data_IF_073551792534
#
_entry.id   IF_073551792534
#
_cell.length_a   1.000
_cell.length_b   1.000
_cell.length_c   1.000
_cell.angle_alpha   90.00
_cell.angle_beta   90.00
_cell.angle_gamma   90.00
#
_symmetry.space_group_name_H-M   'P 1'
#
loop_
_entity.id
_entity.type
_entity.pdbx_description
1 polymer ?
#
# COMPACT_ATOMS: atom_id res chain seq x y z
N UNK A 1 4.99 7.20 -4.92
CA UNK A 1 5.51 5.83 -5.68
C UNK A 1 6.35 6.13 -6.19
N UNK A 2 7.51 5.41 -6.02
CA UNK A 2 9.01 5.57 -6.97
C UNK A 2 8.97 5.07 -8.36
N UNK A 3 9.40 5.72 -9.23
CA UNK A 3 9.29 5.69 -10.50
C UNK A 3 9.27 4.04 -10.87
N UNK A 4 8.41 3.61 -11.72
CA UNK A 4 8.36 2.61 -12.30
C UNK A 4 7.53 1.38 -10.92
N UNK A 5 7.05 1.77 -9.78
CA UNK A 5 6.67 0.73 -8.97
C UNK A 5 5.03 0.90 -8.73
N UNK A 6 4.80 -0.41 -8.57
CA UNK A 6 3.37 -0.76 -8.63
C UNK A 6 2.65 0.22 -7.48
N UNK A 7 1.10 0.35 -6.99
CA UNK A 7 0.88 0.67 -6.06
C UNK A 7 0.90 0.01 -4.86
N UNK A 8 1.08 -1.40 -5.28
CA UNK A 8 1.10 -3.50 -4.50
C UNK A 8 2.18 -2.68 -3.48
N UNK A 9 3.88 -2.95 -4.67
CA UNK A 9 4.81 -2.71 -4.41
C UNK A 9 5.29 -1.53 -3.30
N UNK A 10 4.55 -0.32 -3.97
CA UNK A 10 4.80 0.76 -3.00
C UNK A 10 4.26 0.62 -1.41
N UNK A 11 2.63 -0.25 -1.32
CA UNK A 11 2.12 -0.14 0.02
C UNK A 11 2.74 -1.45 0.98
N UNK A 12 3.16 -2.39 0.16
CA UNK A 12 4.43 -3.30 1.24
C UNK A 12 5.55 -3.00 1.38
N UNK A 13 6.08 -1.91 1.23
CA UNK A 13 7.38 -1.78 1.28
C UNK A 13 7.39 -0.30 2.43
N UNK A 14 6.47 0.59 2.00
CA UNK A 14 6.00 1.38 3.66
C UNK A 14 5.21 0.80 4.42
N UNK A 15 4.30 -0.41 4.50
CA UNK A 15 4.42 -1.15 5.11
C UNK A 15 5.67 -1.78 6.22
N UNK A 16 6.54 -2.56 5.86
CA UNK A 16 7.47 -2.45 6.16
C UNK A 16 8.20 -1.88 6.82
N UNK A 17 8.89 -0.52 6.31
CA UNK A 17 9.17 0.48 6.39
C UNK A 17 8.58 1.10 7.73
N UNK A 18 7.58 1.80 7.91
CA UNK A 18 6.62 2.01 9.01
C UNK A 18 6.69 0.88 10.23
N UNK A 19 6.46 -0.20 10.39
CA UNK A 19 5.25 -0.69 10.89
C UNK A 19 6.71 -2.18 11.38
N UNK A 20 7.30 -2.63 10.40
CA UNK A 20 8.45 -3.63 10.22
C UNK A 20 7.61 -4.87 10.08
N UNK A 21 6.13 -4.59 9.60
CA UNK A 21 5.63 -5.84 9.01
C UNK A 21 6.55 -6.38 7.94
N UNK A 22 6.50 -8.30 8.35
CA UNK A 22 7.19 -8.91 7.20
C UNK A 22 5.89 -9.29 5.90
N UNK A 23 6.52 -8.04 4.83
CA UNK A 23 6.07 -8.29 3.37
C UNK A 23 5.59 -9.52 3.03
N UNK A 24 6.13 -10.37 3.45
CA UNK A 24 6.52 -12.22 2.64
C UNK A 24 5.12 -12.36 3.63
N UNK A 25 4.50 -12.22 4.43
CA UNK A 25 3.73 -13.28 5.21
C UNK A 25 2.41 -12.68 4.50
N UNK A 26 1.74 -11.42 3.70
CA UNK A 26 0.90 -10.41 3.41
C UNK A 26 0.38 -11.37 1.97
N UNK A 27 -0.57 -11.92 2.05
CA UNK A 27 -1.66 -11.66 0.82
C UNK A 27 -2.08 -11.03 0.03
N UNK A 28 -2.13 -10.39 -0.55
CA UNK A 28 -2.68 -8.87 -1.49
C UNK A 28 -4.00 -9.56 -1.93
N UNK A 29 -4.92 -9.62 -1.43
CA UNK A 29 -6.47 -9.27 -1.68
C UNK A 29 -6.71 -8.50 -3.12
N UNK A 30 -6.31 -7.46 -3.10
CA UNK A 30 -6.40 -6.40 -4.39
C UNK A 30 -6.14 -4.82 -4.04
N UNK A 31 -6.65 -3.94 -5.10
CA UNK A 31 -6.79 -2.68 -4.75
C UNK A 31 -8.22 -2.35 -4.59
N UNK A 32 -8.50 -1.07 -3.95
CA UNK A 32 -9.26 -0.52 -3.66
C UNK A 32 -9.66 0.73 -4.81
N UNK A 33 -10.68 1.28 -4.73
CA UNK A 33 -11.00 2.55 -5.70
C UNK A 33 -9.84 3.74 -5.01
N UNK A 34 -9.37 4.59 -5.72
CA UNK A 34 -8.36 5.73 -5.17
C UNK A 34 -9.26 6.51 -4.25
N UNK A 35 -8.33 6.71 -3.13
CA UNK A 35 -8.97 7.90 -2.64
C UNK A 35 -8.15 8.87 -2.48
N UNK A 36 -9.25 10.35 -2.83
CA UNK A 36 -8.34 11.59 -1.94
C UNK A 36 -8.44 11.95 -1.07
N UNK A 37 -7.35 12.17 -0.08
CA UNK A 37 -6.84 12.39 1.38
C UNK A 37 -7.97 13.97 1.80
N UNK A 38 -8.76 14.04 2.32
CA UNK A 38 -9.45 15.40 2.65
C UNK A 38 -8.44 16.81 3.06
N UNK A 39 -7.10 16.26 3.67
CA UNK A 39 -6.32 17.46 4.25
C UNK A 39 -4.74 17.14 3.61
N UNK A 40 -4.93 16.75 2.23
CA UNK A 40 -3.93 16.59 1.19
C UNK A 40 -4.10 16.49 -0.45
N UNK A 41 -3.17 17.34 -1.16
CA UNK A 41 -3.40 17.22 -2.63
C UNK A 41 -2.68 15.81 -3.12
N UNK A 42 -3.25 14.41 -2.58
CA UNK A 42 -2.84 12.94 -2.45
C UNK A 42 -3.98 12.70 -3.26
N UNK A 43 -3.98 11.77 -3.87
CA UNK A 43 -4.70 10.69 -4.34
C UNK A 43 -3.74 9.22 -3.83
N UNK A 44 -4.88 8.36 -3.28
CA UNK A 44 -4.21 6.91 -2.96
C UNK A 44 -4.58 5.99 -3.34
N UNK A 45 -4.18 4.58 -3.63
CA UNK A 45 -4.58 3.98 -4.23
C UNK A 45 -4.66 2.40 -2.40
N UNK A 46 -5.92 2.40 -2.29
CA UNK A 46 -5.83 1.55 -0.87
C UNK A 46 -5.68 -0.08 -1.44
N UNK A 47 -4.78 -1.06 -0.86
CA UNK A 47 -4.04 -1.83 -1.11
C UNK A 47 -4.53 -3.07 0.26
N UNK A 48 -5.53 -3.97 0.05
CA UNK A 48 -5.87 -4.91 0.62
C UNK A 48 -5.34 -6.30 1.12
N UNK A 49 -4.64 -6.23 2.42
CA UNK A 49 -3.49 -7.18 2.49
C UNK A 49 -4.06 -8.32 3.68
N UNK A 50 -4.30 -9.40 3.44
CA UNK A 50 -4.38 -10.25 4.94
C UNK A 50 -3.00 -10.94 5.33
N UNK A 51 -2.55 -10.39 6.21
CA UNK A 51 -1.49 -10.91 6.84
C UNK A 51 -1.60 -11.75 8.29
N UNK A 52 -0.44 -13.07 8.23
CA UNK A 52 -0.23 -14.22 8.87
C UNK A 52 0.84 -14.35 9.75
#
# INVERSE_FOLDING_TARGET
IDADETPVAAALREAEEETGLDSTGVEVLGTLQELGLARSNFLVTPVLGWWT
#
